data_IF_917492773152
#
_entry.id   IF_917492773152
#
_cell.length_a   1.000
_cell.length_b   1.000
_cell.length_c   1.000
_cell.angle_alpha   90.00
_cell.angle_beta   90.00
_cell.angle_gamma   90.00
#
_symmetry.space_group_name_H-M   'P 1'
#
loop_
_entity.id
_entity.type
_entity.pdbx_description
1 polymer ?
#
# COMPACT_ATOMS: atom_id res chain seq x y z
N UNK A 1 -17.34 3.36 21.76
CA UNK A 1 -17.51 4.09 20.35
C UNK A 1 -18.93 4.36 20.01
N UNK A 2 -19.57 5.49 20.11
CA UNK A 2 -21.10 6.14 20.02
C UNK A 2 -21.50 5.44 18.55
N UNK A 3 -20.75 5.29 17.24
CA UNK A 3 -21.57 4.80 16.29
C UNK A 3 -21.50 3.54 15.79
N UNK A 4 -21.98 2.67 16.52
CA UNK A 4 -21.80 1.08 16.60
C UNK A 4 -22.62 0.56 14.40
N UNK A 5 -23.01 1.60 14.30
CA UNK A 5 -23.96 1.48 13.20
C UNK A 5 -23.42 2.00 11.90
N UNK A 6 -22.29 2.87 11.76
CA UNK A 6 -22.74 3.82 11.03
C UNK A 6 -21.12 3.96 10.55
N UNK A 7 -20.84 4.55 9.17
CA UNK A 7 -19.30 4.72 8.00
C UNK A 7 -18.94 3.86 8.83
N UNK A 8 -17.51 3.77 9.16
CA UNK A 8 -16.32 3.26 8.97
C UNK A 8 -16.24 2.21 10.27
N UNK A 9 -16.95 2.49 11.35
CA UNK A 9 -17.80 1.40 12.13
C UNK A 9 -18.56 -0.25 11.88
N UNK A 10 -19.21 0.15 10.55
CA UNK A 10 -19.81 -0.86 9.64
C UNK A 10 -18.39 -1.81 9.68
N UNK A 11 -17.40 -1.16 8.89
CA UNK A 11 -16.43 -1.84 8.03
C UNK A 11 -15.32 -2.56 9.07
N UNK A 12 -15.38 -2.06 10.19
CA UNK A 12 -14.62 -2.46 11.34
C UNK A 12 -15.14 -4.04 12.09
N UNK A 13 -16.38 -4.41 12.01
CA UNK A 13 -17.11 -5.26 12.18
C UNK A 13 -17.31 -6.25 10.82
N UNK A 14 -16.38 -7.65 10.58
CA UNK A 14 -16.97 -8.22 9.79
C UNK A 14 -18.24 -8.77 9.56
N UNK A 15 -19.11 -8.92 10.93
CA UNK A 15 -20.37 -9.46 10.78
C UNK A 15 -21.58 -8.71 10.16
N UNK A 16 -21.23 -7.38 10.91
CA UNK A 16 -21.97 -6.47 10.49
C UNK A 16 -21.77 -5.71 8.89
N UNK A 17 -20.85 -6.30 8.36
CA UNK A 17 -20.05 -5.86 6.68
C UNK A 17 -20.61 -7.01 6.08
N UNK A 18 -20.43 -8.24 6.24
CA UNK A 18 -21.22 -9.22 5.25
C UNK A 18 -22.56 -9.39 5.47
N UNK A 19 -23.32 -8.80 6.50
CA UNK A 19 -24.64 -8.66 6.25
C UNK A 19 -25.47 -7.67 5.46
N UNK A 20 -24.10 -6.61 5.44
CA UNK A 20 -25.00 -5.32 4.36
C UNK A 20 -24.65 -5.53 3.05
N UNK A 21 -23.35 -5.85 3.02
CA UNK A 21 -22.43 -6.38 1.65
C UNK A 21 -23.67 -7.65 0.79
N UNK A 22 -24.49 -8.96 1.29
CA UNK A 22 -25.27 -9.28 0.95
C UNK A 22 -27.02 -9.01 0.62
N UNK A 23 -27.09 -8.02 1.55
CA UNK A 23 -28.40 -7.08 1.23
C UNK A 23 -28.19 -6.30 0.27
N UNK A 24 -27.08 -5.51 -0.15
CA UNK A 24 -26.77 -4.87 -1.35
C UNK A 24 -26.86 -5.62 -2.65
N UNK A 25 -25.88 -6.64 -2.84
CA UNK A 25 -25.56 -7.47 -3.14
C UNK A 25 -26.64 -8.35 -4.20
N UNK A 26 -28.00 -8.58 -3.35
CA UNK A 26 -29.13 -8.82 -3.45
C UNK A 26 -30.00 -8.66 -4.28
N UNK A 27 -29.92 -7.44 -4.58
CA UNK A 27 -30.20 -6.29 -5.36
C UNK A 27 -29.47 -5.49 -6.46
N UNK A 28 -28.44 -5.20 -6.81
CA UNK A 28 -27.67 -4.24 -6.80
C UNK A 28 -27.45 -4.92 -8.25
N UNK A 29 -27.32 -4.49 -9.42
CA UNK A 29 -27.87 -5.15 -11.18
C UNK A 29 -26.63 -4.25 -11.36
N UNK A 30 -25.51 -3.81 -10.69
CA UNK A 30 -24.29 -2.86 -11.41
C UNK A 30 -23.51 -3.68 -10.16
N UNK A 31 -21.54 -3.51 -10.73
CA UNK A 31 -20.98 -4.05 -9.88
C UNK A 31 -20.53 -3.21 -8.43
N UNK A 32 -20.31 -3.92 -7.10
CA UNK A 32 -20.66 -3.07 -5.91
C UNK A 32 -19.25 -2.82 -5.39
N UNK A 33 -18.48 -1.91 -5.12
CA UNK A 33 -17.18 -1.71 -4.22
C UNK A 33 -17.41 -1.15 -2.39
N UNK A 34 -16.97 -2.24 -1.83
CA UNK A 34 -16.74 -2.08 -0.57
C UNK A 34 -15.98 -0.88 -0.20
N UNK A 35 -15.85 -0.17 0.79
CA UNK A 35 -14.78 1.10 0.57
C UNK A 35 -14.48 0.67 2.12
N UNK A 36 -13.09 0.41 2.33
CA UNK A 36 -12.29 -0.24 3.38
C UNK A 36 -11.89 1.05 4.23
N UNK A 37 -12.00 1.14 5.89
CA UNK A 37 -11.74 1.60 6.77
C UNK A 37 -9.81 1.37 7.20
N UNK A 38 -9.30 2.10 7.02
CA UNK A 38 -7.81 1.69 7.59
C UNK A 38 -7.62 1.97 9.15
N UNK A 39 -8.65 2.11 9.60
CA UNK A 39 -8.58 2.40 11.40
C UNK A 39 -9.28 0.78 11.95
N UNK A 40 -8.07 -0.27 11.64
CA UNK A 40 -8.79 -1.99 11.91
C UNK A 40 -7.07 -2.07 11.96
N UNK A 41 -7.18 -3.47 12.55
CA UNK A 41 -5.91 -4.01 13.13
C UNK A 41 -5.46 -4.26 11.48
N UNK A 42 -6.02 -5.50 11.06
CA UNK A 42 -5.75 -5.94 9.97
C UNK A 42 -6.80 -5.95 8.51
N UNK A 43 -6.89 -4.86 7.62
CA UNK A 43 -7.98 -4.72 6.78
C UNK A 43 -8.18 -5.38 5.74
N UNK A 44 -7.55 -6.55 6.07
CA UNK A 44 -7.44 -7.67 4.27
C UNK A 44 -8.79 -8.51 5.11
N UNK A 45 -8.87 -8.61 6.47
CA UNK A 45 -10.25 -9.08 7.18
C UNK A 45 -11.55 -8.94 6.57
N UNK A 46 -11.79 -7.35 6.82
CA UNK A 46 -13.04 -6.65 6.42
C UNK A 46 -13.52 -6.75 4.59
N UNK A 47 -12.17 -6.61 3.78
CA UNK A 47 -11.63 -6.66 2.28
C UNK A 47 -12.21 -8.20 1.70
N UNK A 48 -11.81 -9.45 2.49
CA UNK A 48 -12.26 -10.95 2.39
C UNK A 48 -13.55 -11.11 2.56
N UNK A 49 -14.07 -10.70 3.43
CA UNK A 49 -15.78 -10.77 4.03
C UNK A 49 -16.20 -10.02 2.67
N UNK A 50 -16.31 -8.15 2.59
CA UNK A 50 -16.74 -7.89 1.04
C UNK A 50 -16.60 -8.47 -0.03
N UNK A 51 -15.65 -9.56 -0.54
CA UNK A 51 -15.46 -9.78 -1.97
C UNK A 51 -16.30 -11.48 -1.61
N UNK A 52 -16.25 -11.73 -0.55
CA UNK A 52 -17.05 -13.29 -0.39
C UNK A 52 -18.46 -13.18 -0.11
N UNK A 53 -19.21 -11.67 0.30
CA UNK A 53 -20.31 -11.34 0.40
C UNK A 53 -20.37 -11.14 -1.01
N UNK A 54 -20.26 -11.23 -2.50
CA UNK A 54 -20.72 -10.92 -3.80
C UNK A 54 -20.04 -9.63 -4.14
N UNK A 55 -18.99 -8.52 -3.66
CA UNK A 55 -18.88 -7.50 -4.26
C UNK A 55 -17.62 -8.33 -4.96
N UNK A 56 -17.86 -7.19 -6.50
CA UNK A 56 -16.95 -7.63 -7.19
C UNK A 56 -15.49 -6.38 -7.21
N UNK A 57 -15.69 -5.27 -5.96
CA UNK A 57 -14.12 -4.90 -5.99
C UNK A 57 -14.44 -4.42 -4.72
N UNK A 58 -13.01 -3.94 -3.89
CA UNK A 58 -13.04 -3.16 -2.38
C UNK A 58 -11.84 -1.51 -2.89
N UNK A 59 -12.39 -0.68 -2.33
CA UNK A 59 -12.04 0.95 -2.62
C UNK A 59 -10.69 0.68 -1.54
N UNK A 60 -9.88 1.00 -1.27
CA UNK A 60 -9.03 1.39 0.11
C UNK A 60 -7.97 2.08 0.06
N UNK A 61 -7.77 3.39 0.77
CA UNK A 61 -8.11 3.15 2.12
C UNK A 61 -9.19 4.79 1.94
N UNK A 62 -10.24 4.35 3.29
CA UNK A 62 -10.64 5.61 3.70
C UNK A 62 -10.39 6.53 4.89
N UNK A 63 -10.81 7.43 4.96
CA UNK A 63 -9.44 8.51 5.99
C UNK A 63 -8.78 7.86 7.44
N UNK A 64 -7.76 7.94 8.37
CA UNK A 64 -7.26 7.96 9.20
C UNK A 64 -7.83 9.24 10.32
N UNK A 65 -8.61 8.08 11.62
CA UNK A 65 -9.03 8.75 12.69
C UNK A 65 -8.07 9.71 13.13
N UNK A 66 -8.31 10.86 13.90
CA UNK A 66 -7.14 12.02 14.64
C UNK A 66 -7.69 12.53 14.73
N UNK A 67 -6.91 13.55 15.90
CA UNK A 67 -7.71 15.02 16.17
C UNK A 67 -6.22 15.78 15.77
N UNK A 68 -6.92 17.24 15.17
CA UNK A 68 -5.85 17.83 14.47
C UNK A 68 -5.46 18.86 14.87
N UNK A 69 -5.76 19.24 16.09
CA UNK A 69 -5.03 19.87 16.71
C UNK A 69 -5.84 20.66 18.11
N UNK A 70 -5.24 21.10 19.08
CA UNK A 70 -5.46 21.73 20.10
C UNK A 70 -5.14 23.16 20.11
N UNK A 71 -5.89 24.09 20.47
CA UNK A 71 -5.99 25.75 20.34
C UNK A 71 -5.30 25.87 21.40
N UNK A 72 -4.04 26.45 21.59
CA UNK A 72 -3.19 26.51 23.00
C UNK A 72 -3.61 27.54 23.98
N UNK A 73 -4.35 28.76 22.96
CA UNK A 73 -5.26 29.64 23.82
C UNK A 73 -6.47 29.68 24.51
N UNK A 74 -7.29 28.50 23.77
CA UNK A 74 -8.47 28.34 24.55
C UNK A 74 -8.22 26.76 24.74
N UNK A 75 -7.53 25.99 24.91
CA UNK A 75 -7.43 25.02 25.16
C UNK A 75 -8.25 23.34 24.55
N UNK A 76 -9.36 24.38 23.39
CA UNK A 76 -10.26 23.68 22.65
C UNK A 76 -9.66 22.96 21.30
N UNK A 77 -10.38 21.83 21.21
CA UNK A 77 -9.63 21.17 19.83
C UNK A 77 -10.37 22.34 18.70
N UNK A 78 -9.35 21.67 17.50
CA UNK A 78 -9.76 21.98 16.39
C UNK A 78 -9.86 21.27 14.98
N UNK A 79 -10.63 21.37 14.06
CA UNK A 79 -12.19 22.10 14.14
C UNK A 79 -13.10 22.22 15.11
N UNK A 80 -13.24 23.30 15.70
CA UNK A 80 -14.11 23.58 16.97
C UNK A 80 -15.78 23.78 16.36
N UNK A 81 -17.05 23.33 16.61
CA UNK A 81 -17.64 23.82 16.68
C UNK A 81 -18.72 23.62 17.67
N UNK A 82 -19.71 25.15 18.21
CA UNK A 82 -20.04 25.33 19.13
C UNK A 82 -19.12 25.19 20.51
N UNK A 83 -17.99 25.15 20.47
CA UNK A 83 -17.36 24.94 21.77
C UNK A 83 -16.56 23.56 21.85
N UNK A 84 -17.11 22.45 20.82
CA UNK A 84 -17.12 21.26 20.72
C UNK A 84 -16.05 20.73 19.78
N UNK A 85 -15.79 19.30 19.50
CA UNK A 85 -15.00 18.79 18.73
C UNK A 85 -15.18 17.75 18.50
N UNK A 86 -15.19 16.41 17.75
CA UNK A 86 -14.87 14.92 17.60
C UNK A 86 -13.62 14.37 16.79
N UNK A 87 -13.37 13.20 17.06
CA UNK A 87 -11.99 12.71 16.32
C UNK A 87 -13.00 13.12 14.74
N UNK A 88 -11.65 13.18 13.78
CA UNK A 88 -11.84 13.87 12.28
C UNK A 88 -11.56 12.28 11.50
N UNK A 89 -11.31 12.67 10.34
CA UNK A 89 -10.87 11.79 9.33
C UNK A 89 -9.54 12.95 8.85
N UNK A 90 -8.04 12.35 8.98
CA UNK A 90 -7.07 12.59 8.19
C UNK A 90 -7.02 12.29 7.08
N UNK A 91 -6.39 13.17 6.24
CA UNK A 91 -6.20 12.57 5.01
C UNK A 91 -4.96 13.59 4.27
N UNK A 92 -5.19 13.53 2.63
CA UNK A 92 -3.48 14.25 2.58
C UNK A 92 -2.50 13.87 1.94
N UNK A 93 -1.43 14.04 1.67
CA UNK A 93 -0.35 13.12 1.22
C UNK A 93 0.20 12.46 2.57
N UNK A 94 0.22 13.21 3.92
CA UNK A 94 0.97 12.35 4.83
C UNK A 94 -0.18 10.67 5.24
N UNK A 95 -0.73 10.35 4.24
CA UNK A 95 -1.46 9.15 4.93
C UNK A 95 -1.13 8.07 3.84
N UNK A 96 -0.25 8.42 2.88
CA UNK A 96 0.17 7.85 1.79
C UNK A 96 0.93 6.74 2.09
N UNK A 97 1.81 6.48 2.76
CA UNK A 97 2.96 5.41 3.33
C UNK A 97 1.91 4.29 3.83
N UNK A 98 0.57 4.75 4.83
CA UNK A 98 -0.46 4.12 5.26
C UNK A 98 -0.90 3.03 4.05
N UNK A 99 -1.55 4.33 3.06
CA UNK A 99 -2.42 3.46 2.40
C UNK A 99 -1.77 2.76 1.42
N UNK A 100 -0.44 2.82 0.73
CA UNK A 100 0.23 1.47 0.62
C UNK A 100 0.47 0.44 1.21
N UNK A 101 0.71 0.66 2.86
CA UNK A 101 1.02 -0.58 2.94
C UNK A 101 -0.75 -1.19 3.21
N UNK A 102 -2.04 -0.71 3.74
CA UNK A 102 -3.15 -1.33 3.35
C UNK A 102 -3.37 -2.02 2.21
N UNK A 103 -3.32 -0.91 0.92
CA UNK A 103 -3.22 -1.79 -0.19
C UNK A 103 -2.43 -2.68 -0.61
N UNK A 104 -0.92 -2.96 -0.14
CA UNK A 104 -0.53 -4.35 -0.31
C UNK A 104 -1.20 -5.40 0.53
N UNK A 105 -1.61 -5.47 1.70
CA UNK A 105 -1.84 -6.45 2.31
C UNK A 105 -3.42 -6.77 2.01
N UNK A 106 -4.49 -6.12 1.14
CA UNK A 106 -5.50 -6.40 0.44
C UNK A 106 -5.32 -7.12 -0.84
N UNK A 107 -4.18 -6.71 -1.29
CA UNK A 107 -3.48 -7.15 -2.95
C UNK A 107 -2.69 -8.53 -2.64
N UNK A 108 -2.08 -8.35 -1.53
CA UNK A 108 -1.47 -10.04 -1.22
C UNK A 108 -2.46 -10.56 -1.58
N UNK A 109 -3.59 -10.64 -0.24
CA UNK A 109 -4.94 -11.17 -0.05
C UNK A 109 -5.59 -11.80 -1.11
N UNK A 110 -6.05 -10.93 -1.78
CA UNK A 110 -6.79 -11.03 -2.58
C UNK A 110 -5.86 -12.15 -3.96
N UNK A 111 -4.84 -11.82 -4.28
CA UNK A 111 -3.47 -12.84 -4.83
C UNK A 111 -3.56 -13.97 -4.51
N UNK A 112 -3.75 -14.53 -3.20
CA UNK A 112 -3.61 -15.32 -2.37
C UNK A 112 -4.86 -16.46 -2.95
N UNK A 113 -5.87 -15.76 -2.77
CA UNK A 113 -6.89 -16.10 -1.99
C UNK A 113 -8.58 -16.11 -3.02
N UNK A 114 -8.40 -15.00 -4.01
CA UNK A 114 -9.61 -14.38 -5.30
C UNK A 114 -8.95 -14.78 -7.01
N UNK A 115 -9.40 -14.92 -7.40
CA UNK A 115 -9.10 -14.84 -8.84
C UNK A 115 -9.27 -13.35 -9.25
N UNK A 116 -7.82 -12.74 -10.23
CA UNK A 116 -7.79 -11.62 -10.36
C UNK A 116 -8.10 -11.16 -11.47
N UNK A 117 -9.24 -11.61 -12.35
CA UNK A 117 -10.04 -11.31 -13.26
C UNK A 117 -11.59 -10.98 -12.80
N UNK A 118 -11.93 -11.43 -11.89
CA UNK A 118 -13.69 -11.20 -11.55
C UNK A 118 -13.53 -10.33 -10.12
N UNK A 119 -11.93 -9.94 -9.78
CA UNK A 119 -11.96 -8.39 -8.36
C UNK A 119 -11.26 -7.64 -8.46
N UNK A 120 -11.81 -6.56 -7.98
CA UNK A 120 -10.89 -4.86 -8.59
C UNK A 120 -10.69 -4.81 -7.49
N UNK A 121 -9.36 -4.26 -7.24
CA UNK A 121 -9.00 -3.36 -6.34
C UNK A 121 -8.60 -1.50 -6.56
N UNK A 122 -9.36 -0.61 -6.11
CA UNK A 122 -9.26 0.66 -6.28
C UNK A 122 -8.61 1.15 -4.76
N UNK A 123 -7.31 1.92 -5.39
CA UNK A 123 -6.44 2.68 -4.16
C UNK A 123 -6.80 4.02 -4.10
N UNK A 124 -6.46 4.67 -2.52
CA UNK A 124 -6.76 5.87 -2.43
C UNK A 124 -6.21 6.31 -0.74
N UNK A 125 -4.85 7.16 -0.88
CA UNK A 125 -4.85 7.61 0.03
C UNK A 125 -3.48 8.93 -0.01
N UNK A 126 -3.87 9.79 -0.34
CA UNK A 126 -2.47 10.78 -0.17
C UNK A 126 -1.48 11.38 -1.77
N UNK A 127 -2.65 10.60 -3.03
CA UNK A 127 -2.21 10.72 -4.06
C UNK A 127 -1.81 12.34 -4.27
N UNK A 128 -0.75 12.93 -5.23
CA UNK A 128 -0.59 14.05 -5.36
C UNK A 128 0.32 14.24 -6.94
N UNK A 129 0.73 12.87 -6.98
CA UNK A 129 1.96 12.97 -8.58
C UNK A 129 1.22 11.76 -9.09
N UNK A 130 1.55 11.80 -10.45
CA UNK A 130 1.52 10.21 -11.19
C UNK A 130 2.51 9.10 -10.66
N UNK A 131 3.48 9.70 -9.84
CA UNK A 131 4.31 8.42 -9.09
C UNK A 131 3.81 7.55 -7.97
N UNK A 132 2.98 8.64 -7.17
CA UNK A 132 2.33 8.41 -6.21
C UNK A 132 0.93 7.44 -6.69
N UNK A 133 0.53 7.62 -7.71
CA UNK A 133 -0.20 7.16 -8.37
C UNK A 133 0.47 5.46 -9.27
N UNK A 134 1.31 5.69 -9.41
CA UNK A 134 1.99 4.23 -10.46
C UNK A 134 2.59 3.35 -8.81
N UNK A 135 3.30 3.82 -7.69
CA UNK A 135 2.86 3.00 -6.81
C UNK A 135 1.73 2.39 -6.13
N UNK A 136 0.52 2.59 -6.37
CA UNK A 136 -0.54 2.24 -6.02
C UNK A 136 -0.76 1.19 -6.96
N UNK A 137 -0.99 0.96 -8.02
CA UNK A 137 -0.50 -0.05 -8.88
C UNK A 137 -0.11 -0.97 -8.73
N UNK A 138 1.62 -0.52 -8.86
CA UNK A 138 2.68 -1.58 -8.48
C UNK A 138 2.05 -2.22 -7.47
N UNK A 139 1.79 -1.94 -6.72
CA UNK A 139 0.87 -2.91 -5.33
C UNK A 139 -0.33 -3.51 -5.64
N UNK A 140 -0.91 -3.49 -7.03
CA UNK A 140 -2.16 -4.44 -7.66
C UNK A 140 -3.41 -3.80 -7.35
N UNK A 141 -3.37 -2.64 -7.35
CA UNK A 141 -4.50 -1.60 -7.73
C UNK A 141 -4.47 -1.54 -9.40
N UNK A 142 -5.70 -1.86 -9.30
CA UNK A 142 -6.75 -1.48 -10.88
C UNK A 142 -7.04 -0.11 -10.95
N UNK A 143 -7.13 0.50 -10.00
CA UNK A 143 -7.83 2.05 -10.20
C UNK A 143 -7.23 2.93 -9.19
N UNK A 144 -6.62 3.96 -9.37
CA UNK A 144 -6.40 4.85 -7.99
C UNK A 144 -7.38 6.25 -7.97
N UNK A 145 -7.78 6.62 -6.46
CA UNK A 145 -8.52 8.15 -6.61
C UNK A 145 -8.06 8.68 -5.91
N UNK A 146 -8.40 10.15 -5.87
CA UNK A 146 -7.68 11.61 -5.59
C UNK A 146 -8.72 12.09 -5.14
N UNK A 147 -8.78 12.94 -3.56
CA UNK A 147 -9.44 13.75 -3.07
C UNK A 147 -8.89 14.92 -2.55
N UNK A 148 -8.12 14.84 -1.68
CA UNK A 148 -6.90 15.91 -0.94
C UNK A 148 -6.28 16.29 -2.18
N UNK A 149 -5.87 16.09 -3.11
CA UNK A 149 -4.70 16.34 -3.70
C UNK A 149 -5.75 17.41 -4.62
N UNK A 150 -6.87 17.21 -5.19
CA UNK A 150 -7.89 18.07 -6.37
C UNK A 150 -8.72 19.06 -5.38
N UNK A 151 -8.10 18.91 -4.07
CA UNK A 151 -8.87 20.07 -3.46
C UNK A 151 -7.99 21.12 -2.89
N UNK A 152 -6.81 20.40 -3.32
CA UNK A 152 -5.62 21.94 -3.01
C UNK A 152 -4.96 22.07 -4.16
N UNK A 153 -5.06 21.23 -5.34
CA UNK A 153 -4.66 22.21 -6.23
C UNK A 153 -5.21 21.89 -7.72
N UNK A 154 -6.68 21.71 -7.55
CA UNK A 154 -7.65 21.91 -8.50
C UNK A 154 -7.86 20.87 -9.18
N UNK A 155 -8.81 20.76 -10.52
CA UNK A 155 -9.01 20.03 -11.41
C UNK A 155 -7.98 19.43 -12.06
N UNK A 156 -7.19 20.50 -12.43
CA UNK A 156 -6.14 20.09 -13.45
C UNK A 156 -4.22 19.57 -12.93
N UNK A 157 -4.70 19.24 -11.66
CA UNK A 157 -4.16 17.76 -11.09
C UNK A 157 -4.21 16.68 -11.55
N UNK A 158 -5.39 16.50 -12.68
CA UNK A 158 -5.32 14.83 -13.20
C UNK A 158 -5.05 15.09 -14.34
N UNK A 159 -4.69 16.17 -14.87
CA UNK A 159 -3.60 15.84 -16.26
C UNK A 159 -2.57 16.45 -15.99
N UNK A 160 -1.82 16.55 -15.19
CA UNK A 160 -0.21 16.64 -14.34
C UNK A 160 0.00 14.74 -13.98
N UNK A 161 -1.46 13.96 -13.52
CA UNK A 161 -1.15 13.13 -12.86
C UNK A 161 -1.11 12.19 -14.11
N UNK A 162 -1.74 11.98 -15.11
CA UNK A 162 -1.86 11.20 -16.53
C UNK A 162 -0.36 11.31 -16.90
N UNK A 163 -0.09 12.44 -17.40
CA UNK A 163 1.54 13.16 -17.95
C UNK A 163 2.71 12.17 -16.76
N UNK A 164 2.50 12.51 -16.16
CA UNK A 164 3.78 11.80 -15.15
C UNK A 164 3.56 10.33 -14.75
N UNK A 165 2.58 9.39 -15.08
CA UNK A 165 1.98 8.17 -15.10
C UNK A 165 2.95 7.54 -16.20
N UNK A 166 2.53 7.82 -17.49
CA UNK A 166 2.80 8.20 -19.04
C UNK A 166 4.15 8.24 -18.64
N UNK A 167 5.22 9.17 -18.47
CA UNK A 167 6.61 8.85 -18.29
C UNK A 167 7.14 8.23 -17.40
N UNK A 168 6.45 7.70 -16.39
CA UNK A 168 7.28 6.45 -15.72
C UNK A 168 6.99 5.27 -16.28
N UNK A 169 5.80 5.07 -16.88
CA UNK A 169 5.69 4.10 -18.16
C UNK A 169 6.57 4.18 -19.06
N UNK A 170 7.06 5.00 -19.94
CA UNK A 170 7.78 5.11 -20.68
C UNK A 170 9.15 4.94 -20.37
N UNK A 171 9.81 5.29 -19.43
CA UNK A 171 10.85 5.23 -18.68
C UNK A 171 11.33 3.75 -18.61
N UNK A 172 10.44 2.54 -17.73
CA UNK A 172 10.04 0.94 -18.01
C UNK A 172 10.07 0.33 -18.89
N UNK A 173 9.70 1.17 -20.04
CA UNK A 173 8.96 0.44 -21.33
C UNK A 173 7.89 0.10 -21.02
N UNK A 174 6.56 0.47 -19.95
CA UNK A 174 5.62 -0.62 -20.01
C UNK A 174 4.70 0.71 -21.02
N UNK A 175 3.75 -0.79 -21.82
CA UNK A 175 2.65 -0.74 -22.75
C UNK A 175 1.32 0.11 -22.43
N UNK A 176 1.18 -1.10 -21.09
CA UNK A 176 -0.46 -1.10 -20.41
C UNK A 176 0.11 -0.91 -18.98
N UNK A 177 -1.06 -0.72 -18.16
CA UNK A 177 -0.95 -0.29 -16.84
C UNK A 177 -0.89 -2.06 -16.39
N UNK A 178 -1.29 -2.96 -17.36
CA UNK A 178 -0.84 -4.24 -16.74
C UNK A 178 0.24 -4.93 -16.48
N UNK A 179 0.98 -4.41 -17.65
CA UNK A 179 2.61 -4.89 -17.49
C UNK A 179 3.15 -4.61 -16.67
N UNK A 180 2.83 -3.70 -15.05
CA UNK A 180 3.43 -3.31 -14.18
C UNK A 180 2.43 -3.28 -12.76
N UNK A 181 1.22 -3.91 -13.34
CA UNK A 181 0.44 -4.21 -12.18
C UNK A 181 0.37 -5.21 -10.80
N UNK A 182 0.76 -4.57 -9.66
CA UNK A 182 1.08 -5.62 -8.87
C UNK A 182 2.68 -6.43 -8.68
N UNK A 183 3.34 -6.31 -9.74
CA UNK A 183 4.81 -6.60 -9.68
C UNK A 183 5.41 -6.08 -8.71
N UNK A 184 5.32 -5.30 -7.68
CA UNK A 184 6.33 -5.12 -6.47
C UNK A 184 5.73 -6.24 -5.21
N UNK A 185 4.43 -6.90 -5.52
CA UNK A 185 4.27 -7.59 -4.39
C UNK A 185 4.92 -8.55 -4.01
N UNK A 186 6.14 -8.85 -4.68
CA UNK A 186 6.89 -10.05 -4.65
C UNK A 186 8.10 -9.69 -4.30
N UNK A 187 8.49 -8.51 -4.08
CA UNK A 187 9.24 -7.94 -3.25
C UNK A 187 8.59 -7.88 -1.87
N UNK A 188 7.75 -8.45 -1.37
CA UNK A 188 6.79 -8.28 0.14
C UNK A 188 7.54 -9.59 0.81
N UNK A 189 8.27 -9.39 2.01
CA UNK A 189 8.47 -10.86 2.99
C UNK A 189 8.20 -10.21 3.83
N UNK A 190 8.25 -11.42 5.24
CA UNK A 190 8.13 -11.50 6.38
C UNK A 190 9.58 -11.16 7.13
N UNK A 191 9.50 -10.40 7.72
CA UNK A 191 10.94 -10.15 8.68
C UNK A 191 12.11 -11.65 9.16
N UNK A 192 11.29 -12.35 9.45
CA UNK A 192 12.08 -13.87 9.68
C UNK A 192 12.80 -13.84 8.17
N UNK A 193 11.46 -14.53 6.71
CA UNK A 193 12.70 -14.72 5.88
C UNK A 193 13.20 -13.78 5.09
N UNK A 194 13.56 -12.48 5.57
CA UNK A 194 14.04 -11.42 4.68
C UNK A 194 15.42 -11.54 5.93
N UNK A 195 15.58 -12.15 6.97
CA UNK A 195 16.42 -12.23 7.47
C UNK A 195 17.11 -13.47 6.83
N UNK A 196 16.53 -13.94 6.49
CA UNK A 196 17.25 -15.67 6.08
C UNK A 196 17.58 -15.63 4.62
N UNK A 197 16.88 -14.66 3.71
CA UNK A 197 17.83 -14.56 2.46
C UNK A 197 18.83 -13.65 2.50
N UNK A 198 19.15 -12.75 3.50
CA UNK A 198 20.07 -11.87 3.78
C UNK A 198 21.37 -13.12 4.43
N UNK A 199 20.96 -13.50 5.26
CA UNK A 199 22.22 -14.68 5.13
C UNK A 199 22.46 -15.52 4.54
N UNK A 200 21.65 -16.06 3.32
CA UNK A 200 21.69 -16.60 2.10
C UNK A 200 22.79 -15.95 1.27
N UNK A 201 22.33 -14.99 0.97
CA UNK A 201 23.50 -13.81 0.23
C UNK A 201 24.80 -13.90 0.67
N UNK A 202 24.72 -13.35 1.97
CA UNK A 202 26.12 -13.35 2.66
C UNK A 202 27.00 -14.22 2.28
N UNK A 203 26.28 -15.77 2.96
CA UNK A 203 26.98 -17.02 2.97
C UNK A 203 27.47 -17.64 0.92
N UNK A 204 26.47 -17.15 -0.10
CA UNK A 204 26.90 -17.17 -1.36
C UNK A 204 28.00 -16.11 -1.70
N UNK A 205 27.64 -14.49 -1.29
CA UNK A 205 29.10 -13.53 -1.42
C UNK A 205 30.22 -14.44 -1.25
N UNK A 206 30.46 -14.89 0.01
CA UNK A 206 31.61 -15.54 0.66
C UNK A 206 32.13 -16.86 0.13
N UNK A 207 31.28 -17.49 -0.56
CA UNK A 207 31.56 -18.41 -1.20
C UNK A 207 32.33 -18.12 -2.75
N UNK A 208 31.78 -17.20 -2.96
CA UNK A 208 32.51 -17.04 -4.60
C UNK A 208 33.67 -15.90 -4.43
N UNK A 209 33.87 -15.05 -3.26
CA UNK A 209 35.15 -14.64 -2.50
C UNK A 209 36.48 -15.79 -3.25
N UNK A 210 37.04 -15.18 -4.41
CA UNK A 210 38.26 -15.99 -4.35
C UNK A 210 39.24 -15.22 -3.64
N UNK A 211 40.23 -16.18 -2.40
CA UNK A 211 40.80 -15.15 -1.92
C UNK A 211 41.04 -15.78 -0.36
N UNK A 212 41.74 -15.20 0.56
CA UNK A 212 41.86 -15.50 2.06
C UNK A 212 40.45 -15.53 2.57
N UNK A 213 40.36 -16.84 3.16
CA UNK A 213 38.52 -16.85 3.97
C UNK A 213 38.57 -15.94 5.26
N UNK A 214 39.94 -16.05 6.28
CA UNK A 214 40.20 -15.06 6.91
C UNK A 214 42.19 -14.54 6.85
N UNK A 215 42.44 -13.42 7.46
CA UNK A 215 43.47 -12.84 7.87
C UNK A 215 44.05 -14.12 8.17
N UNK A 216 43.90 -15.18 9.14
CA UNK A 216 44.80 -16.16 10.20
C UNK A 216 45.21 -16.91 8.94
N UNK A 217 44.52 -17.29 7.58
CA UNK A 217 45.50 -18.03 6.82
C UNK A 217 46.57 -17.11 5.74
N UNK A 218 46.47 -16.27 6.26
CA UNK A 218 47.63 -15.81 5.36
C UNK A 218 49.39 -16.32 5.59
N UNK A 219 49.85 -17.01 4.86
CA UNK A 219 51.17 -17.37 5.23
C UNK A 219 52.50 -16.29 4.73
N UNK A 220 51.90 -15.04 4.40
CA UNK A 220 52.91 -14.13 4.30
C UNK A 220 53.49 -14.29 3.01
N UNK A 221 53.87 -15.16 2.17
CA UNK A 221 53.97 -15.60 0.83
C UNK A 221 53.48 -15.02 -0.20
N UNK A 222 52.34 -14.78 -0.06
CA UNK A 222 51.24 -14.93 -1.55
C UNK A 222 51.08 -13.16 -2.03
N UNK A 223 51.88 -12.45 -1.31
CA UNK A 223 51.08 -10.76 -1.53
C UNK A 223 51.27 -10.77 -3.16
N UNK A 224 52.30 -11.19 -3.98
CA UNK A 224 52.07 -10.88 -5.10
C UNK A 224 50.90 -11.63 -6.09
N UNK A 225 50.69 -13.02 -5.74
CA UNK A 225 49.36 -13.42 -6.19
C UNK A 225 48.41 -12.88 -5.63
N UNK A 226 47.86 -12.81 -4.68
CA UNK A 226 46.54 -12.16 -3.97
C UNK A 226 46.21 -10.57 -4.68
N UNK A 227 47.47 -9.35 -5.08
CA UNK A 227 47.45 -8.53 -5.40
C UNK A 227 46.96 -8.71 -7.08
N UNK A 228 47.56 -9.10 -7.88
CA UNK A 228 47.42 -9.85 -9.46
C UNK A 228 45.83 -9.96 -9.01
N UNK A 229 45.40 -10.89 -8.24
CA UNK A 229 43.63 -11.38 -8.16
C UNK A 229 42.78 -10.44 -7.99
N UNK A 230 42.89 -9.44 -7.47
CA UNK A 230 42.36 -8.13 -6.94
C UNK A 230 42.14 -6.88 -8.22
N UNK A 231 43.46 -7.10 -8.94
CA UNK A 231 43.08 -6.00 -9.98
C UNK A 231 43.41 -6.13 -11.33
N UNK A 232 42.80 -7.65 -11.68
CA UNK A 232 41.82 -8.02 -12.78
C UNK A 232 40.58 -8.41 -12.66
N UNK A 233 40.06 -6.88 -12.76
CA UNK A 233 38.41 -5.99 -13.66
C UNK A 233 38.77 -5.72 -14.46
#
# INVERSE_FOLDING_TARGET
MPERKMGAAVGQDCALLEEVCRWINAKATVPVWAKMTPNITDISEPARVALSSGCEGVAAINTIMSVMGINLNTLRPEPCVEGYSTPGGYSAKAVHPIALAKVMSIAKMMKSEFDSEDYSLSAIGGVETGGDAAEFILLGANTVQVCTGVMMHGYGLVKKLCVELQDFMKKHNFTSIEDFRGTSLQYFTTHTDLVQRQQEAIRQRKAIRKGLQSDRDWTGDGFVKESESMVSN
#
